data_IF_105480969222
#
_entry.id   IF_105480969222
#
_cell.length_a   1.000
_cell.length_b   1.000
_cell.length_c   1.000
_cell.angle_alpha   90.00
_cell.angle_beta   90.00
_cell.angle_gamma   90.00
#
_symmetry.space_group_name_H-M   'P 1'
#
loop_
_entity.id
_entity.type
_entity.pdbx_description
1 polymer ?
#
# COMPACT_ATOMS: atom_id res chain seq x y z
N UNK A 1 -9.90 11.70 6.44
CA UNK A 1 -10.02 10.52 5.52
C UNK A 1 -10.95 9.67 5.40
N UNK A 2 -12.64 9.73 5.77
CA UNK A 2 -13.45 8.97 4.87
C UNK A 2 -13.42 9.70 3.82
N UNK A 3 -13.77 11.40 3.67
CA UNK A 3 -14.30 11.67 1.95
C UNK A 3 -12.72 11.42 1.45
N UNK A 4 -11.31 11.67 1.39
CA UNK A 4 -10.41 11.22 0.65
C UNK A 4 -10.43 9.61 0.16
N UNK A 5 -10.66 8.59 0.98
CA UNK A 5 -10.48 7.49 0.81
C UNK A 5 -11.75 7.31 -0.34
N UNK A 6 -12.92 7.53 -0.38
CA UNK A 6 -14.10 7.89 -0.81
C UNK A 6 -14.02 8.29 -2.42
N UNK A 7 -13.13 9.38 -2.35
CA UNK A 7 -13.17 9.95 -3.63
C UNK A 7 -11.88 9.53 -4.16
N UNK A 8 -10.66 9.29 -3.92
CA UNK A 8 -9.80 7.87 -4.47
C UNK A 8 -10.30 6.63 -4.56
N UNK A 9 -11.19 6.24 -3.97
CA UNK A 9 -11.50 5.07 -4.62
C UNK A 9 -12.66 5.08 -5.78
N UNK A 10 -13.90 6.08 -6.05
CA UNK A 10 -14.54 6.78 -6.69
C UNK A 10 -13.51 6.65 -7.91
N UNK A 11 -12.31 7.76 -7.86
CA UNK A 11 -11.53 7.60 -9.15
C UNK A 11 -10.95 6.67 -9.85
N UNK A 12 -10.76 5.59 -9.05
CA UNK A 12 -9.89 4.43 -9.32
C UNK A 12 -11.00 3.27 -9.92
N UNK A 13 -12.02 3.57 -9.76
CA UNK A 13 -13.54 2.48 -10.48
C UNK A 13 -13.93 3.27 -11.47
N UNK A 14 -14.12 4.67 -11.63
CA UNK A 14 -14.41 5.38 -12.62
C UNK A 14 -12.98 4.85 -13.85
N UNK A 15 -12.01 5.18 -13.57
CA UNK A 15 -11.26 5.18 -14.48
C UNK A 15 -11.29 3.69 -15.01
N UNK A 16 -11.01 2.52 -14.55
CA UNK A 16 -11.97 1.15 -15.13
C UNK A 16 -13.18 1.17 -15.97
N UNK A 17 -14.35 2.29 -15.30
CA UNK A 17 -15.18 2.36 -16.74
C UNK A 17 -15.18 2.89 -17.51
N UNK A 18 -14.20 4.04 -17.73
CA UNK A 18 -14.27 5.31 -18.74
C UNK A 18 -12.90 4.86 -19.45
N UNK A 19 -12.73 3.72 -19.34
CA UNK A 19 -11.65 3.63 -21.13
C UNK A 19 -12.20 4.29 -22.45
N UNK A 20 -13.15 4.63 -22.10
CA UNK A 20 -13.64 5.29 -23.84
C UNK A 20 -14.00 7.00 -23.85
N UNK A 21 -13.25 7.34 -23.32
CA UNK A 21 -13.29 8.99 -23.25
C UNK A 21 -11.49 9.40 -23.62
N UNK A 22 -11.13 9.76 -25.05
CA UNK A 22 -10.20 10.37 -25.28
C UNK A 22 -9.75 11.68 -24.52
N UNK A 23 -10.15 12.32 -23.68
CA UNK A 23 -10.26 13.81 -23.51
C UNK A 23 -9.20 13.64 -21.93
N UNK A 24 -9.32 12.91 -21.15
CA UNK A 24 -8.93 12.78 -19.87
C UNK A 24 -8.36 11.66 -19.51
N UNK A 25 -6.80 11.43 -19.35
CA UNK A 25 -6.39 10.65 -18.75
C UNK A 25 -6.31 10.25 -17.13
N UNK A 26 -6.82 9.55 -16.61
CA UNK A 26 -6.96 8.97 -14.98
C UNK A 26 -5.77 8.03 -15.00
N UNK A 27 -4.81 8.98 -14.45
CA UNK A 27 -3.65 7.85 -13.81
C UNK A 27 -4.01 6.84 -12.67
N UNK A 28 -3.33 5.36 -12.60
CA UNK A 28 -3.53 4.66 -11.40
C UNK A 28 -2.83 5.48 -10.02
N UNK A 29 -4.10 5.45 -9.06
CA UNK A 29 -3.29 6.17 -7.96
C UNK A 29 -3.73 4.90 -6.77
N UNK A 30 -2.82 4.68 -6.00
CA UNK A 30 -2.55 3.92 -4.98
C UNK A 30 -2.90 4.70 -3.65
N UNK A 31 -3.59 4.61 -2.43
CA UNK A 31 -3.61 4.93 -1.38
C UNK A 31 -2.77 4.71 -0.32
N UNK A 32 -2.29 5.74 0.37
CA UNK A 32 -1.45 5.72 2.33
C UNK A 32 -2.61 5.81 2.97
N UNK A 33 -2.85 5.18 3.79
CA UNK A 33 -3.63 5.47 5.47
C UNK A 33 -2.47 5.63 6.52
N UNK A 34 -2.49 6.39 7.08
CA UNK A 34 -1.30 6.95 8.11
C UNK A 34 -2.20 7.16 9.29
N UNK A 35 -1.68 6.18 10.40
CA UNK A 35 -2.77 6.56 11.79
C UNK A 35 -1.46 5.38 12.67
N UNK A 36 -2.24 5.57 13.85
CA UNK A 36 -1.89 5.14 15.40
C UNK A 36 -2.34 3.48 15.34
N UNK A 37 -1.85 2.43 15.64
CA UNK A 37 -2.85 1.05 15.27
C UNK A 37 -4.28 0.76 16.12
N UNK A 38 -4.72 0.45 15.49
CA UNK A 38 -6.31 0.46 16.31
C UNK A 38 -6.70 1.64 15.61
N UNK A 39 -6.41 2.26 15.40
CA UNK A 39 -7.12 3.53 14.25
C UNK A 39 -8.23 3.40 13.30
N UNK A 40 -8.77 1.78 13.34
CA UNK A 40 -9.64 1.58 12.42
C UNK A 40 -9.13 1.53 10.97
N UNK A 41 -8.12 1.73 10.19
CA UNK A 41 -7.41 1.60 8.82
C UNK A 41 -8.13 0.14 8.38
N UNK A 42 -7.92 -0.99 8.77
CA UNK A 42 -8.35 -2.29 8.02
C UNK A 42 -9.85 -2.25 8.31
N UNK A 43 -10.71 -1.96 9.60
CA UNK A 43 -11.88 -2.14 9.36
C UNK A 43 -12.54 -1.29 8.13
N UNK A 44 -12.04 0.11 7.81
CA UNK A 44 -12.45 0.95 6.81
C UNK A 44 -12.51 0.66 5.54
N UNK A 45 -11.08 -0.16 5.25
CA UNK A 45 -11.02 -0.90 3.77
C UNK A 45 -12.08 -2.52 3.72
N UNK A 46 -11.97 -2.87 4.76
CA UNK A 46 -13.17 -4.06 4.79
C UNK A 46 -14.80 -3.49 4.61
N UNK A 47 -15.25 -2.50 5.06
CA UNK A 47 -16.28 -2.27 4.59
C UNK A 47 -16.31 -1.34 3.40
N UNK A 48 -15.50 -0.76 2.96
CA UNK A 48 -15.65 -0.41 1.34
C UNK A 48 -15.24 -1.60 0.37
N UNK A 49 -14.97 -2.69 0.50
CA UNK A 49 -14.62 -3.67 -0.17
C UNK A 49 -16.14 -4.62 -0.28
N UNK A 50 -16.49 -4.38 1.01
CA UNK A 50 -17.71 -5.07 1.27
C UNK A 50 -19.07 -4.44 0.35
N UNK A 51 -19.15 -2.86 0.55
CA UNK A 51 -20.13 -1.87 0.00
C UNK A 51 -19.66 -2.11 -1.78
N UNK A 52 -18.64 -2.27 -1.87
CA UNK A 52 -18.36 -2.25 -3.56
C UNK A 52 -18.85 -3.29 -4.31
N UNK A 53 -18.39 -4.15 -3.09
CA UNK A 53 -18.54 -6.34 -3.57
C UNK A 53 -17.64 -6.18 -4.16
N UNK A 54 -16.52 -6.43 -4.48
CA UNK A 54 -15.40 -6.72 -4.69
C UNK A 54 -14.53 -7.09 -3.85
N UNK A 55 -13.52 -8.38 -4.32
CA UNK A 55 -12.60 -8.85 -3.71
C UNK A 55 -11.70 -8.25 -3.13
N UNK A 56 -11.25 -9.18 -1.85
CA UNK A 56 -10.28 -8.13 -0.84
C UNK A 56 -9.21 -9.00 -0.73
N UNK A 57 -8.11 -8.96 -0.44
CA UNK A 57 -6.79 -9.31 -0.27
C UNK A 57 -6.19 -8.52 1.21
N UNK A 58 -6.02 -9.08 2.17
CA UNK A 58 -5.27 -8.54 3.55
C UNK A 58 -3.96 -9.04 3.56
N UNK A 59 -2.70 -8.38 3.64
CA UNK A 59 -1.58 -8.90 4.30
C UNK A 59 -0.93 -8.10 5.00
N UNK A 60 0.04 -8.52 6.12
CA UNK A 60 1.06 -8.00 6.15
C UNK A 60 2.43 -7.91 6.40
N UNK A 61 2.70 -6.38 5.71
CA UNK A 61 4.27 -6.37 4.83
C UNK A 61 5.33 -7.27 5.80
N UNK A 62 5.01 -6.93 7.48
CA UNK A 62 6.33 -7.37 7.83
C UNK A 62 6.23 -9.27 7.45
N UNK A 63 5.37 -9.90 6.85
CA UNK A 63 5.01 -10.97 6.99
C UNK A 63 5.84 -11.81 5.26
N UNK A 64 5.56 -10.36 4.48
CA UNK A 64 7.04 -10.57 2.88
C UNK A 64 8.22 -10.99 2.95
N UNK A 65 8.53 -11.37 2.03
CA UNK A 65 10.10 -11.80 1.93
C UNK A 65 10.14 -11.29 0.18
N UNK A 66 11.46 -11.68 0.28
CA UNK A 66 12.14 -11.66 -1.31
C UNK A 66 11.98 -13.00 -1.93
N UNK A 67 11.46 -13.46 -3.44
CA UNK A 67 11.29 -14.64 -3.48
C UNK A 67 12.12 -15.72 -2.71
N UNK A 68 12.24 -16.77 -2.96
CA UNK A 68 12.92 -17.69 -2.60
C UNK A 68 13.62 -17.95 -0.83
N UNK A 69 13.06 -17.04 -0.35
CA UNK A 69 12.59 -16.91 1.31
C UNK A 69 12.06 -17.30 1.72
N UNK A 70 12.17 -18.29 3.36
CA UNK A 70 11.06 -18.24 4.57
C UNK A 70 10.46 -17.12 4.58
N UNK A 71 8.73 -17.13 4.37
CA UNK A 71 7.95 -15.93 4.32
C UNK A 71 7.06 -16.51 2.86
N UNK A 72 5.96 -15.14 3.20
CA UNK A 72 5.53 -15.32 2.08
C UNK A 72 5.50 -14.33 0.98
N UNK A 73 5.98 -14.61 0.03
CA UNK A 73 6.59 -14.00 -1.74
C UNK A 73 5.46 -12.76 -1.92
N UNK A 74 6.07 -11.77 -2.20
CA UNK A 74 5.59 -10.61 -2.57
C UNK A 74 4.39 -10.82 -3.61
N UNK A 75 4.63 -11.91 -4.31
CA UNK A 75 3.18 -12.21 -5.55
C UNK A 75 2.39 -12.93 -4.97
N UNK A 76 2.35 -13.82 -3.65
CA UNK A 76 1.44 -14.33 -3.02
C UNK A 76 0.08 -13.57 -2.60
N UNK A 77 0.59 -12.09 -2.28
CA UNK A 77 -0.47 -11.04 -2.37
C UNK A 77 -1.47 -11.33 -2.88
N UNK A 78 -1.22 -11.68 -4.39
CA UNK A 78 -2.12 -11.45 -5.41
C UNK A 78 -2.75 -12.44 -5.74
N UNK A 79 -2.13 -13.98 -5.34
CA UNK A 79 -2.94 -14.80 -5.51
C UNK A 79 -4.07 -15.49 -3.81
N UNK A 80 -3.88 -15.13 -3.18
CA UNK A 80 -4.86 -14.41 -1.91
C UNK A 80 -6.11 -13.87 -2.27
N UNK A 81 -5.70 -12.42 -3.23
CA UNK A 81 -6.72 -12.20 -3.99
C UNK A 81 -7.65 -12.62 -4.68
N UNK A 82 -6.98 -13.11 -5.53
CA UNK A 82 -7.69 -14.59 -6.48
C UNK A 82 -8.32 -15.39 -6.08
N UNK A 83 -7.58 -15.88 -4.90
CA UNK A 83 -8.65 -17.05 -3.94
C UNK A 83 -9.86 -16.52 -3.39
N UNK A 84 -9.68 -15.06 -3.04
CA UNK A 84 -11.11 -14.48 -2.34
C UNK A 84 -12.04 -13.95 -3.76
N UNK A 85 -11.64 -13.75 -4.74
CA UNK A 85 -12.28 -13.53 -6.23
C UNK A 85 -12.66 -15.03 -6.66
N UNK A 86 -12.63 -16.23 -5.69
CA UNK A 86 -13.10 -17.72 -6.06
C UNK A 86 -12.72 -17.82 -7.68
N UNK A 87 -11.46 -17.64 -7.73
CA UNK A 87 -10.46 -18.07 -8.71
C UNK A 87 -10.58 -17.38 -10.40
N UNK A 88 -11.55 -16.31 -9.62
CA UNK A 88 -12.49 -15.57 -11.02
C UNK A 88 -10.87 -14.14 -11.58
N UNK A 89 -10.07 -14.44 -12.30
CA UNK A 89 -9.30 -13.65 -12.64
C UNK A 89 -9.75 -11.93 -12.80
N UNK A 90 -10.97 -11.69 -13.77
CA UNK A 90 -11.24 -10.93 -14.27
C UNK A 90 -12.27 -9.94 -12.66
N UNK A 91 -12.34 -10.70 -12.14
CA UNK A 91 -13.15 -9.82 -10.81
C UNK A 91 -11.84 -9.84 -9.92
N UNK A 92 -10.57 -10.31 -9.95
CA UNK A 92 -9.73 -10.71 -8.65
C UNK A 92 -8.98 -8.81 -9.33
N UNK A 93 -8.91 -8.63 -10.84
CA UNK A 93 -8.04 -7.64 -11.34
C UNK A 93 -8.53 -6.36 -10.86
N UNK A 94 -10.07 -6.27 -10.65
CA UNK A 94 -11.07 -5.34 -10.28
C UNK A 94 -11.01 -5.36 -8.44
N UNK A 95 -10.51 -5.98 -8.01
CA UNK A 95 -10.04 -6.14 -6.48
C UNK A 95 -9.47 -5.10 -5.75
N UNK A 96 -9.40 -5.09 -4.39
CA UNK A 96 -8.59 -4.38 -3.44
C UNK A 96 -7.66 -5.19 -2.98
N UNK A 97 -6.39 -4.61 -2.79
CA UNK A 97 -5.42 -5.43 -2.14
C UNK A 97 -4.67 -4.04 -1.02
N UNK A 98 -5.00 -4.15 0.55
CA UNK A 98 -4.52 -4.06 1.85
C UNK A 98 -3.55 -4.21 2.30
N UNK A 99 -2.16 -3.37 2.10
CA UNK A 99 -1.05 -4.43 2.79
C UNK A 99 -1.20 -2.92 4.14
N UNK A 100 -1.05 -3.51 5.26
CA UNK A 100 -0.97 -3.34 6.52
C UNK A 100 0.90 -3.19 6.93
N UNK A 101 0.70 -2.73 8.34
CA UNK A 101 2.39 -2.23 8.57
C UNK A 101 3.22 -2.18 7.63
N UNK A 102 3.31 -1.14 6.27
CA UNK A 102 4.19 -0.65 5.06
C UNK A 102 5.20 -0.19 5.96
N UNK A 103 4.85 0.65 6.98
CA UNK A 103 6.08 1.76 7.67
C UNK A 103 7.46 0.56 8.57
N UNK A 104 7.01 -0.85 8.87
CA UNK A 104 7.82 -1.67 9.39
C UNK A 104 9.19 -2.73 8.38
N UNK A 105 8.92 -2.32 7.01
CA UNK A 105 10.27 -2.88 5.91
C UNK A 105 10.85 -1.56 5.54
N UNK A 106 10.70 -0.55 6.30
CA UNK A 106 11.67 0.29 6.03
C UNK A 106 13.50 -0.14 6.04
N UNK A 107 14.54 -0.01 5.12
CA UNK A 107 15.13 0.00 5.59
C UNK A 107 16.26 0.15 6.58
N UNK A 108 17.09 -0.90 7.44
CA UNK A 108 17.67 -0.83 9.05
C UNK A 108 18.79 -0.12 8.58
N UNK A 109 19.59 1.09 8.91
CA UNK A 109 20.25 2.12 8.51
C UNK A 109 21.60 1.20 8.67
N UNK A 110 22.09 0.21 9.45
CA UNK A 110 23.17 -0.74 9.74
C UNK A 110 23.23 -2.17 9.34
N UNK A 111 22.80 -2.54 8.11
CA UNK A 111 23.17 -4.26 7.88
C UNK A 111 23.72 -4.15 6.67
N UNK A 112 25.16 -4.56 7.01
CA UNK A 112 25.84 -4.93 5.50
C UNK A 112 25.61 -6.06 4.75
N UNK A 113 24.37 -6.59 5.19
CA UNK A 113 23.74 -8.04 5.05
C UNK A 113 22.75 -7.25 4.31
N UNK A 114 22.40 -8.02 2.78
CA UNK A 114 21.49 -8.35 1.96
C UNK A 114 20.02 -8.39 2.37
N UNK A 115 19.10 -7.49 2.66
CA UNK A 115 17.93 -7.05 3.64
C UNK A 115 16.96 -7.55 2.26
N UNK A 116 16.84 -8.81 2.81
CA UNK A 116 15.16 -9.55 2.01
C UNK A 116 14.30 -9.35 3.37
N UNK A 117 13.69 -8.70 3.39
CA UNK A 117 12.58 -8.50 4.62
C UNK A 117 12.69 -7.00 4.17
N UNK A 118 13.53 -6.00 3.70
CA UNK A 118 13.17 -4.76 3.35
C UNK A 118 13.07 -3.97 2.59
N UNK A 119 14.24 -3.48 1.69
CA UNK A 119 14.42 -3.23 0.49
C UNK A 119 14.41 -4.08 -0.44
N UNK A 120 14.15 -5.66 0.11
CA UNK A 120 13.92 -6.40 -1.51
C UNK A 120 12.58 -6.70 -1.91
N UNK A 121 11.86 -6.27 -0.48
CA UNK A 121 10.49 -6.43 -0.22
C UNK A 121 9.43 -5.02 -0.92
N UNK A 122 9.80 -3.89 -0.53
CA UNK A 122 9.69 -2.82 -1.35
C UNK A 122 9.77 -2.88 -3.23
N UNK A 123 10.85 -3.13 -3.53
CA UNK A 123 11.23 -3.20 -4.51
C UNK A 123 10.55 -4.38 -5.43
N UNK A 124 9.90 -5.34 -4.82
CA UNK A 124 8.98 -6.19 -5.04
C UNK A 124 7.15 -5.63 -5.42
N UNK A 125 7.39 -5.07 -4.10
CA UNK A 125 6.08 -4.61 -4.41
C UNK A 125 5.51 -3.12 -5.53
N UNK A 126 6.69 -2.39 -5.39
CA UNK A 126 6.89 -1.47 -6.61
C UNK A 126 6.26 -1.68 -8.16
N UNK A 127 6.74 -3.21 -8.37
CA UNK A 127 6.29 -3.66 -9.39
C UNK A 127 4.67 -3.73 -9.04
N UNK A 128 3.94 -4.28 -8.11
CA UNK A 128 2.62 -4.69 -8.35
C UNK A 128 1.73 -3.60 -8.06
N UNK A 129 2.30 -2.34 -7.37
CA UNK A 129 1.90 -0.62 -7.21
C UNK A 129 1.91 -0.12 -8.69
N UNK A 130 3.11 0.08 -9.42
CA UNK A 130 3.28 0.34 -10.81
C UNK A 130 1.81 -0.24 -12.07
N UNK A 131 1.77 -1.95 -11.41
CA UNK A 131 0.76 -2.72 -12.66
C UNK A 131 2.00 -3.24 -13.39
N UNK A 132 1.39 -4.57 -13.12
CA UNK A 132 2.45 -5.82 -13.65
C UNK A 132 1.57 -7.17 -14.30
N UNK A 133 2.00 -7.62 -15.12
CA UNK A 133 1.22 -9.17 -15.45
C UNK A 133 2.32 -10.02 -13.63
N UNK A 134 1.28 -11.09 -13.26
CA UNK A 134 2.26 -11.39 -12.18
C UNK A 134 1.37 -13.27 -12.36
N UNK A 135 2.31 -14.28 -12.60
CA UNK A 135 1.27 -15.35 -12.84
C UNK A 135 1.62 -15.76 -11.07
N UNK A 136 0.34 -16.32 -11.07
CA UNK A 136 -0.09 -16.92 -9.66
C UNK A 136 -0.63 -18.35 -9.84
N UNK A 137 -0.27 -19.03 -8.82
CA UNK A 137 -1.20 -20.47 -9.01
C UNK A 137 -3.17 -20.27 -8.63
N UNK A 138 -3.23 -21.32 -9.21
CA UNK A 138 -5.20 -21.14 -8.70
C UNK A 138 -5.01 -21.79 -7.79
N UNK A 139 -6.04 -21.63 -6.93
CA UNK A 139 -6.75 -22.29 -6.11
C UNK A 139 -5.08 -22.65 -4.42
N UNK A 140 -4.07 -22.42 -4.82
CA UNK A 140 -3.13 -22.29 -3.81
C UNK A 140 -2.20 -21.00 -3.63
N UNK A 141 -1.52 -20.37 -2.75
CA UNK A 141 -0.94 -19.43 -2.22
C UNK A 141 0.87 -19.79 -2.59
N UNK A 142 0.88 -20.83 -2.79
CA UNK A 142 2.44 -21.10 -2.80
C UNK A 142 2.95 -21.85 -4.55
N UNK A 143 3.83 -21.01 -5.38
CA UNK A 143 4.06 -21.39 -6.52
C UNK A 143 4.67 -22.50 -6.85
N UNK A 144 5.14 -23.20 -5.40
CA UNK A 144 5.50 -24.64 -5.20
C UNK A 144 4.81 -25.87 -5.30
N UNK A 145 3.16 -25.77 -5.01
CA UNK A 145 1.86 -26.25 -5.62
C UNK A 145 2.17 -26.80 -6.81
N UNK A 146 1.78 -28.26 -7.04
CA UNK A 146 1.90 -28.56 -8.66
C UNK A 146 0.94 -28.19 -8.93
N UNK A 147 0.06 -26.60 -9.21
CA UNK A 147 -1.53 -27.00 -9.56
C UNK A 147 -0.75 -25.70 -10.55
N UNK A 148 -2.17 -25.64 -11.70
CA UNK A 148 -2.10 -24.61 -12.90
C UNK A 148 -1.55 -23.25 -12.65
N UNK A 149 -1.00 -22.75 -13.52
CA UNK A 149 -0.55 -21.03 -13.22
C UNK A 149 -1.73 -20.21 -13.82
N UNK A 150 -1.81 -19.52 -13.86
CA UNK A 150 -2.91 -18.14 -14.31
C UNK A 150 -2.28 -16.76 -14.18
N UNK A 151 -2.36 -15.94 -15.24
CA UNK A 151 -1.60 -14.45 -15.00
C UNK A 151 -2.85 -13.45 -14.61
N UNK A 152 -2.41 -12.62 -13.91
CA UNK A 152 -2.97 -11.67 -12.69
C UNK A 152 -2.39 -10.63 -13.71
N UNK A 153 -3.40 -9.15 -14.14
CA UNK A 153 -2.70 -8.16 -14.09
C UNK A 153 -3.18 -6.70 -13.23
N UNK A 154 -2.11 -6.39 -12.59
CA UNK A 154 -2.34 -5.75 -11.48
C UNK A 154 -2.70 -4.08 -11.98
N UNK A 155 -2.23 -3.94 -13.18
CA UNK A 155 -2.72 -2.53 -13.47
C UNK A 155 -4.88 -2.03 -12.79
N UNK A 156 -5.55 -2.44 -12.99
CA UNK A 156 -6.44 -2.41 -12.14
C UNK A 156 -6.44 -2.91 -11.01
N UNK A 157 -6.47 -3.37 -10.19
CA UNK A 157 -6.32 -3.54 -8.71
C UNK A 157 -5.53 -2.20 -7.59
N UNK A 158 -6.54 -2.32 -7.13
CA UNK A 158 -6.28 -1.02 -5.96
C UNK A 158 -5.61 -1.09 -4.99
N UNK A 159 -4.69 -0.64 -4.90
CA UNK A 159 -3.18 -0.89 -3.47
C UNK A 159 -3.72 0.53 -2.38
N UNK A 160 -4.12 -0.26 -1.34
CA UNK A 160 -3.60 0.59 -0.25
C UNK A 160 -3.28 0.19 0.75
N UNK A 161 -2.25 0.88 1.44
CA UNK A 161 -1.15 0.66 1.95
C UNK A 161 -1.84 1.59 3.76
N UNK A 162 -1.23 0.44 4.80
CA UNK A 162 -1.35 1.14 5.85
C UNK A 162 -0.22 1.30 6.42
N UNK A 163 0.16 2.36 7.29
CA UNK A 163 0.65 2.16 8.54
C UNK A 163 0.79 3.26 9.89
N UNK A 164 1.41 2.90 10.51
CA UNK A 164 1.60 3.86 11.87
C UNK A 164 2.58 5.29 11.82
N UNK A 165 3.51 4.73 11.08
CA UNK A 165 4.87 5.85 10.99
C UNK A 165 5.47 7.04 12.14
N UNK A 166 5.19 6.17 13.36
CA UNK A 166 5.46 6.84 14.64
C UNK A 166 6.44 8.14 15.10
N UNK A 167 6.87 8.15 13.80
CA UNK A 167 7.77 9.26 14.15
C UNK A 167 8.31 10.41 12.91
N UNK A 168 6.83 10.25 12.01
CA UNK A 168 6.52 11.42 10.64
C UNK A 168 6.16 12.62 11.39
N UNK A 169 5.94 13.03 12.66
CA UNK A 169 5.73 13.96 13.24
C UNK A 169 6.55 14.94 13.19
N UNK A 170 7.88 14.12 13.84
CA UNK A 170 9.35 14.90 14.44
C UNK A 170 9.62 15.30 12.83
N UNK A 171 10.12 14.16 11.85
CA UNK A 171 10.49 14.20 10.52
C UNK A 171 10.21 15.72 9.69
N UNK A 172 8.93 15.75 10.00
CA UNK A 172 7.99 17.11 9.49
C UNK A 172 8.52 18.56 10.53
N UNK A 173 7.84 18.14 11.59
CA UNK A 173 9.20 19.22 12.32
C UNK A 173 9.91 20.00 11.84
N UNK A 174 11.19 18.76 11.94
CA UNK A 174 12.28 18.97 11.81
C UNK A 174 12.94 19.63 10.64
N UNK A 175 11.96 19.17 9.21
CA UNK A 175 11.84 19.82 7.88
C UNK A 175 11.28 20.97 8.10
N UNK A 176 9.99 21.68 8.57
CA UNK A 176 9.26 22.75 8.60
C UNK A 176 10.36 23.54 9.14
N UNK A 177 11.31 23.29 10.27
CA UNK A 177 12.07 24.17 11.17
C UNK A 177 13.23 24.27 10.59
N UNK A 178 13.80 23.96 9.70
CA UNK A 178 15.16 23.85 8.65
C UNK A 178 15.91 25.53 8.50
N UNK A 179 14.99 26.51 8.43
CA UNK A 179 15.56 28.21 8.62
C UNK A 179 15.78 28.92 9.85
N UNK A 180 15.48 27.98 11.15
CA UNK A 180 16.10 29.65 11.89
C UNK A 180 17.10 28.64 13.07
N UNK A 181 18.14 28.24 12.74
CA UNK A 181 19.04 27.91 13.94
C UNK A 181 20.14 28.36 13.41
N UNK A 182 20.61 29.61 12.85
CA UNK A 182 21.69 30.37 12.83
C UNK A 182 21.13 31.77 12.73
N UNK A 183 21.67 32.52 14.39
CA UNK A 183 21.23 33.53 14.48
C UNK A 183 20.97 34.11 15.81
N UNK A 184 20.64 34.87 15.94
CA UNK A 184 20.82 35.73 17.66
C UNK A 184 19.01 36.28 17.70
N UNK A 185 18.21 35.55 16.61
CA UNK A 185 16.64 35.60 16.75
C UNK A 185 16.33 34.02 16.72
N UNK A 186 16.47 33.45 17.12
CA UNK A 186 16.17 31.72 16.91
C UNK A 186 14.99 31.91 18.09
N UNK A 187 13.57 32.39 17.42
CA UNK A 187 12.49 31.77 18.16
C UNK A 187 12.73 30.98 19.41
N UNK A 188 12.43 31.29 20.37
CA UNK A 188 12.57 30.43 21.71
C UNK A 188 11.09 29.07 21.89
N UNK A 189 10.83 29.12 20.89
CA UNK A 189 9.51 27.92 20.87
C UNK A 189 9.22 27.60 19.29
N UNK A 190 9.25 26.31 19.49
CA UNK A 190 9.29 25.88 18.19
C UNK A 190 8.04 26.09 17.37
N UNK A 191 7.71 26.50 16.52
CA UNK A 191 5.98 27.42 16.00
C UNK A 191 5.28 25.89 15.39
N UNK A 192 5.91 24.81 15.54
CA UNK A 192 4.46 23.82 14.90
C UNK A 192 4.58 22.57 16.40
N UNK A 193 5.27 23.35 17.07
CA UNK A 193 5.23 22.31 18.58
C UNK A 193 3.21 21.49 19.36
N UNK A 194 2.50 22.86 18.36
CA UNK A 194 1.41 22.82 19.25
C UNK A 194 0.19 22.91 17.76
N UNK A 195 0.78 22.82 16.91
CA UNK A 195 -0.39 22.50 15.58
C UNK A 195 -1.13 20.53 15.26
N UNK A 196 -2.23 20.56 15.92
CA UNK A 196 -2.52 19.36 15.61
C UNK A 196 -3.11 19.23 14.08
N UNK A 197 -2.82 19.93 12.99
CA UNK A 197 -2.83 19.93 11.78
C UNK A 197 -1.72 19.40 11.19
N UNK A 198 -0.32 19.01 11.92
CA UNK A 198 0.85 19.05 11.12
C UNK A 198 1.30 18.08 9.92
N UNK A 199 0.01 16.83 10.32
CA UNK A 199 0.51 15.71 9.35
C UNK A 199 -0.85 16.00 8.25
N UNK A 200 -1.88 17.12 8.32
CA UNK A 200 -1.87 17.46 6.86
C UNK A 200 -1.43 18.26 6.38
N UNK A 201 -0.65 18.86 6.29
CA UNK A 201 0.37 20.27 5.23
C UNK A 201 1.31 18.74 4.36
#
# INVERSE_FOLDING_TARGET
>A
AKKVISVGVYNHYKRIGNQSEPDVEIEKSNMLMIGPTGSGKTYLVKTLAKLLNVPLAITDATSLTEAGYIGDDVESVISKLLQAAGNDVEKAERGIVFIDEIDKIAKKRNTNSRDVSGESVQQGLLKLLEGSNVEVPVGATSKNAMVPLTTVNTQNILFICGGAFPDLDKIIKARLNKQSSMGFQADLKDKYDDDPNLLQK
#
